data_IF_421933004485
#
_entry.id   IF_421933004485
#
_cell.length_a   1.000
_cell.length_b   1.000
_cell.length_c   1.000
_cell.angle_alpha   90.00
_cell.angle_beta   90.00
_cell.angle_gamma   90.00
#
_symmetry.space_group_name_H-M   'P 1'
#
loop_
_entity.id
_entity.type
_entity.pdbx_description
1 polymer ?
#
# COMPACT_ATOMS: atom_id res chain seq x y z
N UNK A 1 13.85 -3.25 -2.88
CA UNK A 1 12.43 -4.69 -3.28
C UNK A 1 12.51 -5.48 -4.98
N UNK A 2 12.72 -6.37 -4.49
CA UNK A 2 13.19 -6.96 -6.06
C UNK A 2 11.45 -7.10 -6.60
N UNK A 3 11.57 -6.80 -7.88
CA UNK A 3 10.35 -6.53 -8.78
C UNK A 3 10.24 -8.07 -9.68
N UNK A 4 9.20 -8.74 -9.79
CA UNK A 4 9.26 -10.04 -10.86
C UNK A 4 8.85 -10.16 -11.78
N UNK A 5 9.06 -11.02 -12.58
CA UNK A 5 8.46 -11.51 -14.25
C UNK A 5 6.97 -12.17 -13.69
N UNK A 6 6.86 -12.16 -12.94
CA UNK A 6 5.75 -13.24 -12.54
C UNK A 6 5.13 -13.09 -10.82
N UNK A 7 3.64 -13.61 -10.43
CA UNK A 7 3.85 -13.88 -9.28
C UNK A 7 4.21 -14.95 -8.31
N UNK A 8 5.09 -14.75 -7.84
CA UNK A 8 5.79 -15.75 -7.35
C UNK A 8 7.02 -15.77 -6.89
N UNK A 9 7.77 -15.81 -5.44
CA UNK A 9 8.68 -16.23 -5.27
C UNK A 9 9.92 -16.18 -6.25
N UNK A 10 9.66 -17.30 -6.75
CA UNK A 10 10.48 -18.05 -7.57
C UNK A 10 10.76 -17.63 -9.76
N UNK A 11 9.65 -16.70 -9.74
CA UNK A 11 9.52 -15.94 -10.65
C UNK A 11 11.38 -14.77 -10.88
N UNK A 12 11.79 -14.95 -12.16
CA UNK A 12 12.97 -14.38 -12.12
C UNK A 12 12.85 -12.40 -11.69
N UNK A 13 13.69 -12.11 -11.28
CA UNK A 13 13.84 -10.39 -11.03
C UNK A 13 14.21 -9.86 -12.19
N UNK A 14 13.11 -8.91 -12.64
CA UNK A 14 13.24 -8.02 -13.77
C UNK A 14 14.10 -6.76 -13.30
N UNK A 15 13.90 -6.25 -12.25
CA UNK A 15 13.79 -4.87 -11.45
C UNK A 15 14.02 -4.96 -10.09
N UNK A 16 14.65 -3.51 -9.52
CA UNK A 16 14.19 -3.41 -8.11
C UNK A 16 13.71 -1.73 -7.87
N UNK A 17 13.09 -1.97 -6.74
CA UNK A 17 12.63 -0.72 -6.20
C UNK A 17 13.67 -0.13 -5.21
N UNK A 18 13.94 0.80 -4.92
CA UNK A 18 14.92 1.83 -4.44
C UNK A 18 14.36 1.26 -2.74
N UNK A 19 15.01 1.25 -1.56
CA UNK A 19 14.59 1.31 0.01
C UNK A 19 13.69 3.06 0.30
N UNK A 20 13.03 3.23 1.07
CA UNK A 20 12.63 4.33 1.63
C UNK A 20 13.69 4.82 1.57
N UNK A 21 13.93 6.67 1.50
CA UNK A 21 14.74 7.34 1.75
C UNK A 21 14.56 8.21 3.36
N UNK A 22 15.25 8.49 4.33
CA UNK A 22 14.88 9.13 5.13
C UNK A 22 14.12 10.90 4.70
N UNK A 23 12.97 10.92 5.36
CA UNK A 23 13.09 12.52 5.33
C UNK A 23 12.23 13.57 6.56
N UNK A 24 13.44 14.06 6.38
CA UNK A 24 12.88 15.11 7.55
C UNK A 24 11.48 16.05 7.48
N UNK A 25 10.54 16.46 8.15
CA UNK A 25 9.10 17.23 8.12
C UNK A 25 8.24 16.38 7.13
N UNK A 26 8.39 15.08 7.55
CA UNK A 26 6.78 14.46 7.21
C UNK A 26 5.88 13.61 8.70
N UNK A 27 4.74 13.19 8.11
CA UNK A 27 4.60 12.54 9.78
C UNK A 27 4.80 11.29 9.54
N UNK A 28 5.79 10.32 8.30
CA UNK A 28 6.85 9.50 9.01
C UNK A 28 8.01 9.56 8.26
N UNK A 29 9.45 8.71 9.03
CA UNK A 29 10.66 9.09 9.30
C UNK A 29 11.24 8.63 7.93
N UNK A 30 10.23 8.55 6.51
CA UNK A 30 10.66 8.26 5.18
C UNK A 30 10.00 8.53 4.10
N UNK A 31 10.10 8.55 2.83
CA UNK A 31 9.35 8.28 1.36
C UNK A 31 10.17 7.18 0.81
N UNK A 32 8.96 6.39 0.62
CA UNK A 32 9.24 5.35 -0.71
C UNK A 32 8.64 5.21 -2.04
N UNK A 33 9.15 4.50 -2.90
CA UNK A 33 8.66 4.75 -4.47
C UNK A 33 7.44 4.27 -4.16
N UNK A 34 6.53 5.31 -4.84
CA UNK A 34 5.42 5.37 -5.48
C UNK A 34 4.88 4.35 -6.85
N UNK A 35 3.74 3.86 -7.09
CA UNK A 35 3.42 3.12 -8.05
C UNK A 35 1.83 3.02 -8.07
N UNK A 36 1.41 2.91 -9.08
CA UNK A 36 0.11 2.22 -9.60
C UNK A 36 0.11 0.79 -9.51
N UNK A 37 -0.88 -0.23 -8.76
CA UNK A 37 -1.16 -1.52 -9.14
C UNK A 37 -2.43 -1.66 -9.92
N UNK A 38 -1.81 -2.37 -11.33
CA UNK A 38 -2.82 -2.50 -12.47
C UNK A 38 -3.49 -3.92 -12.41
N UNK A 39 -3.12 -5.06 -11.74
CA UNK A 39 -3.41 -6.54 -11.11
C UNK A 39 -3.11 -6.82 -10.00
N UNK A 40 -3.49 -7.94 -9.56
CA UNK A 40 -3.59 -8.27 -8.30
C UNK A 40 -3.75 -9.85 -8.56
N UNK A 41 -2.80 -10.70 -8.48
CA UNK A 41 -3.00 -12.49 -7.93
C UNK A 41 -2.27 -12.97 -7.00
N UNK A 42 -2.82 -13.73 -6.03
CA UNK A 42 -2.38 -14.44 -4.94
C UNK A 42 -1.79 -13.92 -3.59
N UNK A 43 -1.96 -12.66 -3.61
CA UNK A 43 -1.29 -11.77 -2.61
C UNK A 43 -0.16 -10.64 -3.47
N UNK A 44 -0.06 -11.44 -4.48
CA UNK A 44 0.91 -10.33 -5.73
C UNK A 44 0.28 -9.56 -6.31
N UNK A 45 1.48 -8.46 -6.61
CA UNK A 45 0.51 -7.24 -7.12
C UNK A 45 1.65 -6.79 -8.75
N UNK A 46 0.96 -6.32 -9.71
CA UNK A 46 1.44 -5.82 -10.43
C UNK A 46 1.53 -4.45 -10.68
N UNK A 47 2.72 -3.55 -10.50
CA UNK A 47 3.28 -2.64 -10.25
C UNK A 47 3.67 -1.89 -11.79
N UNK A 48 3.23 -0.63 -11.88
CA UNK A 48 3.25 0.35 -12.77
C UNK A 48 3.52 1.72 -12.42
N UNK A 49 4.24 2.80 -13.70
CA UNK A 49 4.11 3.93 -13.22
C UNK A 49 4.96 4.13 -12.27
N UNK A 50 6.22 3.53 -11.94
CA UNK A 50 6.74 3.79 -10.38
C UNK A 50 7.49 5.32 -10.86
N UNK A 51 7.48 5.95 -9.39
CA UNK A 51 8.43 6.64 -9.39
C UNK A 51 8.98 7.09 -7.99
N UNK A 52 10.23 7.76 -7.60
CA UNK A 52 10.30 8.14 -6.56
C UNK A 52 10.62 9.61 -6.44
N UNK A 53 9.96 10.14 -5.06
CA UNK A 53 9.99 11.59 -4.60
C UNK A 53 11.46 11.82 -4.26
N UNK A 54 12.47 12.83 -4.58
CA UNK A 54 13.70 13.27 -4.20
C UNK A 54 13.55 14.58 -4.00
N UNK A 55 14.22 14.74 -3.17
CA UNK A 55 14.36 16.15 -2.58
C UNK A 55 15.70 17.18 -2.78
N UNK A 56 15.49 18.23 -3.89
CA UNK A 56 16.84 19.26 -3.82
C UNK A 56 16.59 20.40 -4.05
N UNK A 57 16.95 21.10 -3.21
CA UNK A 57 16.62 22.79 -2.73
C UNK A 57 15.51 22.64 -2.58
N UNK A 58 15.04 22.20 -1.08
CA UNK A 58 13.47 22.02 -0.77
C UNK A 58 12.76 21.70 -1.35
N UNK A 59 12.67 21.87 -2.80
CA UNK A 59 11.84 21.35 -3.69
C UNK A 59 11.73 19.42 -4.00
N UNK A 60 10.25 19.13 -4.15
CA UNK A 60 10.18 17.47 -4.33
C UNK A 60 10.33 17.37 -5.65
N UNK A 61 10.77 16.65 -6.43
CA UNK A 61 11.37 16.39 -7.63
C UNK A 61 10.62 14.79 -7.66
N UNK A 62 9.65 14.57 -8.39
CA UNK A 62 9.10 12.77 -8.82
C UNK A 62 9.99 12.54 -9.89
N UNK A 63 11.08 11.10 -10.00
CA UNK A 63 12.00 10.60 -10.83
C UNK A 63 11.38 9.16 -11.19
N UNK A 64 10.82 9.32 -12.42
CA UNK A 64 9.94 7.86 -12.85
C UNK A 64 11.09 6.98 -12.90
N UNK A 65 10.82 6.08 -12.69
CA UNK A 65 12.12 4.64 -12.52
C UNK A 65 10.99 3.39 -13.69
N UNK A 66 12.05 3.30 -14.93
CA UNK A 66 11.32 2.36 -15.55
C UNK A 66 11.37 1.15 -15.18
N UNK A 67 11.01 0.65 -14.34
CA UNK A 67 10.48 -0.44 -13.59
C UNK A 67 9.24 -1.42 -13.45
N UNK A 68 8.87 -2.65 -13.78
CA UNK A 68 7.40 -2.82 -14.21
C UNK A 68 7.64 -4.52 -13.50
N UNK A 69 6.27 -4.94 -12.97
CA UNK A 69 6.23 -6.10 -12.74
C UNK A 69 5.65 -6.43 -11.42
N UNK A 70 6.00 -7.15 -11.11
CA UNK A 70 5.26 -8.17 -9.55
C UNK A 70 6.00 -7.94 -8.10
N UNK A 71 5.15 -6.84 -6.96
CA UNK A 71 5.99 -7.29 -5.88
C UNK A 71 4.95 -8.05 -4.75
N UNK A 72 4.89 -8.60 -3.61
CA UNK A 72 4.29 -9.58 -2.74
C UNK A 72 3.31 -7.86 -1.45
N UNK A 73 2.55 -8.32 -1.60
CA UNK A 73 1.83 -6.95 -0.92
C UNK A 73 2.20 -7.11 0.46
N UNK A 74 3.25 -7.53 1.05
CA UNK A 74 3.74 -7.43 2.06
C UNK A 74 4.96 -6.29 2.10
N UNK A 75 5.32 -5.95 0.84
CA UNK A 75 5.99 -4.59 0.27
C UNK A 75 5.07 -3.26 0.49
N UNK A 76 3.53 -3.62 0.18
CA UNK A 76 2.70 -2.22 0.29
C UNK A 76 2.17 -1.61 1.37
N UNK A 77 2.72 -0.48 1.56
CA UNK A 77 1.81 0.26 2.62
C UNK A 77 1.23 1.80 2.22
N UNK A 78 0.51 1.83 2.85
CA UNK A 78 -0.54 3.02 2.61
C UNK A 78 -0.95 3.86 3.60
N UNK A 79 -1.60 5.04 4.56
CA UNK A 79 -2.32 5.28 5.08
C UNK A 79 -3.69 4.99 4.65
N UNK A 80 -4.77 4.89 6.06
CA UNK A 80 -5.66 4.86 6.17
C UNK A 80 -6.54 5.98 6.50
N UNK A 81 -7.70 6.36 5.78
CA UNK A 81 -8.54 7.26 6.41
C UNK A 81 -9.94 6.83 6.49
N UNK A 82 -10.17 5.81 7.51
CA UNK A 82 -11.38 4.81 7.99
C UNK A 82 -11.38 4.65 9.59
N UNK A 83 -12.47 4.37 9.59
CA UNK A 83 -13.02 4.04 11.02
C UNK A 83 -13.48 2.38 10.89
N UNK A 84 -13.51 1.59 10.21
CA UNK A 84 -13.71 0.51 10.02
C UNK A 84 -13.42 -0.54 8.52
N UNK A 85 -13.08 -1.72 9.27
CA UNK A 85 -12.45 -2.86 8.02
C UNK A 85 -13.62 -3.74 8.28
N UNK A 86 -14.32 -4.61 6.58
CA UNK A 86 -15.35 -4.94 6.02
C UNK A 86 -14.78 -5.83 5.69
N UNK A 87 -16.06 -7.40 5.31
CA UNK A 87 -16.22 -8.44 5.46
C UNK A 87 -15.93 -8.51 3.95
N UNK A 88 -16.54 -7.54 3.30
CA UNK A 88 -16.35 -7.37 2.18
C UNK A 88 -16.44 -5.56 1.40
N UNK A 89 -15.90 -5.54 0.19
CA UNK A 89 -15.48 -4.37 -0.81
C UNK A 89 -16.48 -3.85 -1.39
N UNK A 90 -17.41 -3.35 0.01
CA UNK A 90 -19.61 -2.97 -0.23
C UNK A 90 -19.24 -2.44 1.37
N UNK A 91 -19.50 -0.99 1.46
CA UNK A 91 -19.66 0.04 2.66
C UNK A 91 -20.43 -0.87 3.34
N UNK A 92 -21.60 -1.04 2.68
CA UNK A 92 -22.78 -1.91 3.61
C UNK A 92 -22.70 -3.49 3.83
N UNK A 93 -21.26 -3.92 4.12
CA UNK A 93 -21.40 -5.01 4.23
C UNK A 93 -20.87 -4.93 6.18
N UNK A 94 -20.74 -6.43 5.94
CA UNK A 94 -20.67 -6.43 7.71
C UNK A 94 -18.98 -5.68 8.18
N UNK A 95 -19.01 -4.93 9.24
CA UNK A 95 -17.63 -4.29 10.16
C UNK A 95 -17.02 -5.51 10.28
N UNK A 96 -16.37 -6.20 9.93
CA UNK A 96 -15.03 -7.48 11.09
C UNK A 96 -14.08 -6.52 11.95
N UNK A 97 -13.92 -5.27 11.88
CA UNK A 97 -12.80 -4.41 12.11
C UNK A 97 -13.14 -2.81 12.52
N UNK A 98 -13.28 -2.25 13.56
CA UNK A 98 -13.08 -0.94 14.39
C UNK A 98 -11.73 -0.19 14.40
N UNK A 99 -11.21 0.40 13.66
CA UNK A 99 -10.26 1.20 13.96
C UNK A 99 -10.12 2.04 15.09
N UNK A 100 -9.33 1.88 16.21
CA UNK A 100 -8.98 3.24 17.49
C UNK A 100 -7.79 3.93 17.44
N UNK A 101 -6.87 2.59 17.28
CA UNK A 101 -5.70 3.50 17.48
C UNK A 101 -5.07 2.78 16.55
N UNK A 102 -4.63 2.46 15.56
CA UNK A 102 -3.62 1.47 14.69
C UNK A 102 -3.92 2.07 13.65
N UNK A 103 -3.27 3.42 13.33
CA UNK A 103 -3.26 4.14 12.13
C UNK A 103 -2.09 4.03 11.39
N UNK A 104 -1.69 3.04 11.88
CA UNK A 104 0.25 3.05 10.87
C UNK A 104 0.13 1.94 10.13
N UNK A 105 0.71 1.94 8.88
CA UNK A 105 0.82 1.07 8.07
C UNK A 105 1.97 -0.54 8.14
N UNK A 106 1.83 -0.36 9.51
CA UNK A 106 3.20 -1.45 10.19
C UNK A 106 2.24 -1.99 10.97
N UNK A 107 1.65 -2.03 11.28
CA UNK A 107 0.22 -3.11 12.23
C UNK A 107 -0.54 -4.03 11.34
N UNK A 108 -0.04 -4.44 9.76
CA UNK A 108 -0.76 -5.20 9.03
C UNK A 108 0.57 -6.31 8.49
N UNK A 109 0.17 -7.33 8.44
CA UNK A 109 0.68 -8.48 7.51
C UNK A 109 1.19 -8.16 6.66
N UNK A 110 0.16 -8.19 5.72
CA UNK A 110 0.17 -7.81 4.05
C UNK A 110 -1.09 -7.19 3.27
N UNK A 111 -0.75 -6.30 2.47
CA UNK A 111 -1.90 -6.21 1.22
C UNK A 111 -2.29 -7.78 0.51
N UNK A 112 -3.53 -8.56 0.67
CA UNK A 112 -3.72 -9.69 -0.18
C UNK A 112 -4.37 -9.82 -1.10
N UNK A 113 -5.32 -8.74 -1.84
CA UNK A 113 -6.09 -7.93 -2.68
C UNK A 113 -6.84 -6.57 -2.74
N UNK A 114 -7.32 -6.60 -4.00
CA UNK A 114 -7.47 -5.32 -4.13
C UNK A 114 -8.70 -4.85 -5.11
N UNK A 115 -9.31 -4.31 -5.40
CA UNK A 115 -11.05 -4.03 -6.23
C UNK A 115 -11.17 -2.78 -6.25
N UNK A 116 -11.25 -2.25 -6.78
CA UNK A 116 -11.21 -0.63 -7.55
C UNK A 116 -10.74 -0.04 -6.07
N UNK A 117 -11.54 1.31 -5.59
CA UNK A 117 -11.02 1.73 -4.14
C UNK A 117 -10.75 1.06 -3.19
N UNK A 118 -10.62 -0.14 -3.26
CA UNK A 118 -10.94 -1.06 -2.13
C UNK A 118 -9.81 -2.13 -1.95
N UNK A 119 -8.63 -2.30 -0.42
CA UNK A 119 -7.94 -2.84 -0.66
C UNK A 119 -7.98 -4.21 0.46
N UNK A 120 -7.65 -5.15 0.35
CA UNK A 120 -8.08 -6.63 1.99
C UNK A 120 -6.34 -6.41 1.79
N UNK A 121 -6.91 -6.77 3.53
CA UNK A 121 -5.67 -6.18 4.34
C UNK A 121 -5.54 -7.49 5.33
N UNK A 122 -4.76 -8.56 5.17
CA UNK A 122 -3.90 -9.08 6.49
C UNK A 122 -3.64 -8.81 7.64
N UNK A 123 -4.08 -9.25 9.18
CA UNK A 123 -3.59 -8.47 9.97
C UNK A 123 -3.79 -9.75 11.25
N UNK A 124 -2.79 -9.13 12.38
CA UNK A 124 -3.19 -10.20 13.63
C UNK A 124 -1.41 -10.72 13.54
N UNK A 125 -1.78 -12.05 13.67
CA UNK A 125 -0.21 -12.91 13.76
C UNK A 125 -0.20 -13.96 12.55
N UNK A 126 0.69 -14.35 11.73
CA UNK A 126 0.78 -15.16 10.59
C UNK A 126 0.12 -16.47 11.50
N UNK A 127 -0.27 -16.92 12.74
CA UNK A 127 -0.64 -18.41 13.10
C UNK A 127 -2.61 -17.86 13.01
N UNK A 128 -2.71 -16.64 13.82
CA UNK A 128 -3.91 -16.30 13.72
C UNK A 128 -4.38 -14.94 12.62
N UNK A 129 -4.22 -14.95 11.28
CA UNK A 129 -4.57 -14.22 10.40
C UNK A 129 -5.63 -14.25 10.14
N UNK A 130 -6.20 -12.50 10.18
CA UNK A 130 -7.44 -12.12 10.10
C UNK A 130 -7.40 -11.09 9.11
N UNK A 131 -8.52 -11.45 8.10
CA UNK A 131 -8.58 -10.21 6.68
C UNK A 131 -9.90 -9.28 6.98
N UNK A 132 -9.75 -8.25 6.38
CA UNK A 132 -10.56 -7.18 6.06
C UNK A 132 -10.62 -6.22 4.95
N UNK A 133 -11.29 -5.76 3.90
CA UNK A 133 -11.47 -4.90 3.00
C UNK A 133 -11.77 -3.80 3.99
N UNK A 134 -11.04 -2.42 3.20
CA UNK A 134 -10.93 -1.20 3.59
C UNK A 134 -10.46 -0.45 2.42
N UNK A 135 -11.16 1.09 2.62
CA UNK A 135 -11.69 1.80 1.81
C UNK A 135 -10.45 3.51 2.39
N UNK A 136 -10.48 4.54 1.95
CA UNK A 136 -10.16 5.50 2.15
C UNK A 136 -8.18 5.65 2.29
N UNK A 137 -7.89 4.96 1.48
CA UNK A 137 -6.35 4.86 0.99
C UNK A 137 -5.89 6.09 0.42
N UNK A 138 -4.97 6.66 1.27
CA UNK A 138 -4.18 7.60 1.11
C UNK A 138 -3.64 7.96 -0.26
N UNK A 139 -3.53 8.24 -1.32
CA UNK A 139 -2.96 8.15 -2.55
C UNK A 139 -1.25 8.77 -2.53
N UNK A 140 -1.11 9.63 -1.25
CA UNK A 140 0.42 10.48 -1.71
C UNK A 140 1.11 10.32 -0.31
N UNK A 141 1.75 10.13 0.14
CA UNK A 141 2.48 10.01 1.37
C UNK A 141 2.64 11.20 2.09
N UNK A 142 2.12 12.58 1.43
CA UNK A 142 1.88 13.61 2.38
C UNK A 142 0.98 14.58 2.48
N UNK A 143 -0.38 14.00 1.56
CA UNK A 143 -1.52 15.43 1.62
C UNK A 143 -2.44 15.08 1.03
N UNK A 144 -2.78 13.14 0.78
CA UNK A 144 -3.49 12.59 -0.19
C UNK A 144 -5.06 12.50 0.73
N UNK A 145 -4.73 12.30 2.31
CA UNK A 145 -5.67 12.12 2.94
C UNK A 145 -6.67 13.58 3.27
N UNK A 146 -7.59 13.52 2.14
CA UNK A 146 -8.90 14.37 1.86
C UNK A 146 -9.82 14.64 3.10
N UNK A 147 -9.51 13.92 4.22
CA UNK A 147 -10.39 13.95 5.52
C UNK A 147 -12.06 14.05 5.52
N UNK A 148 -11.98 12.88 3.94
CA UNK A 148 -13.58 12.44 3.75
C UNK A 148 -13.26 10.62 4.57
N UNK A 149 -14.08 10.20 5.29
CA UNK A 149 -13.96 8.89 5.68
C UNK A 149 -14.84 7.97 4.79
N UNK A 150 -13.75 6.99 4.69
CA UNK A 150 -13.92 5.93 3.28
C UNK A 150 -15.30 5.13 3.68
N UNK A 151 -16.24 5.36 5.28
CA UNK A 151 -16.51 4.56 5.44
C UNK A 151 -18.22 4.56 4.77
N UNK A 152 -18.15 6.01 3.58
CA UNK A 152 -19.53 5.82 3.01
C UNK A 152 -19.29 5.11 1.79
#
# INVERSE_FOLDING_TARGET
>A
MPVRAGPSPEAPIVGRLPPAVAYEGGLYSGRGPEFAIVEAEGGWFRIDAVYVPTVKDDDVEDVPLAVTGWIPGRAIYFQLQTAKGFSRPDPASEVVYRFGELTHPRDWLAVTDCRGKWAEIAYGTPQEERRMWVRGICAAQETSCDGVKGDR
#
